data_IF_719938162040
#
_entry.id   IF_719938162040
#
_cell.length_a   1.000
_cell.length_b   1.000
_cell.length_c   1.000
_cell.angle_alpha   90.00
_cell.angle_beta   90.00
_cell.angle_gamma   90.00
#
_symmetry.space_group_name_H-M   'P 1'
#
loop_
_entity.id
_entity.type
_entity.pdbx_description
1 polymer ?
#
# COMPACT_ATOMS: atom_id res chain seq x y z
N UNK A 1 1.92 -6.58 -12.94
CA UNK A 1 2.23 -6.50 -11.68
C UNK A 1 2.29 -5.34 -11.12
N UNK A 2 1.06 -5.04 -9.82
CA UNK A 2 0.84 -4.47 -8.93
C UNK A 2 1.94 -3.83 -8.47
N UNK A 3 2.88 -2.71 -8.17
CA UNK A 3 3.53 -1.90 -7.42
C UNK A 3 3.60 -1.16 -6.50
N UNK A 4 3.52 -2.06 -5.35
CA UNK A 4 2.61 -1.12 -3.86
C UNK A 4 3.69 0.49 -3.69
N UNK A 5 4.48 0.56 -3.55
CA UNK A 5 5.58 1.14 -2.89
C UNK A 5 5.51 2.12 -4.28
N UNK A 6 5.58 1.74 -5.12
CA UNK A 6 5.83 2.79 -6.26
C UNK A 6 4.48 3.30 -6.36
N UNK A 7 2.93 2.83 -6.20
CA UNK A 7 2.14 3.74 -6.15
C UNK A 7 1.70 4.69 -4.71
N UNK A 8 2.31 4.29 -3.54
CA UNK A 8 2.99 5.05 -2.72
C UNK A 8 3.87 6.32 -2.91
N UNK A 9 4.70 6.26 -3.27
CA UNK A 9 5.52 7.01 -3.49
C UNK A 9 4.76 8.30 -4.37
N UNK A 10 4.52 7.52 -5.51
CA UNK A 10 4.27 8.21 -6.34
C UNK A 10 3.17 9.00 -5.95
N UNK A 11 1.98 8.65 -5.32
CA UNK A 11 0.53 9.48 -4.55
C UNK A 11 1.23 10.52 -3.58
N UNK A 12 2.08 10.15 -3.09
CA UNK A 12 2.70 10.62 -1.73
C UNK A 12 1.83 10.39 -0.31
N UNK A 13 1.70 9.61 -0.39
CA UNK A 13 0.76 8.81 0.60
C UNK A 13 2.07 8.18 2.09
N UNK A 14 1.68 8.39 2.61
CA UNK A 14 2.62 8.75 4.03
C UNK A 14 2.70 6.96 4.42
N UNK A 15 3.93 6.36 4.11
CA UNK A 15 4.15 4.86 4.82
C UNK A 15 5.58 5.08 4.95
N UNK A 16 5.84 3.96 5.68
CA UNK A 16 6.85 3.31 6.07
C UNK A 16 7.25 2.05 5.66
N UNK A 17 8.72 1.56 5.54
CA UNK A 17 9.36 0.15 4.95
C UNK A 17 10.42 -0.04 6.34
N UNK A 18 9.73 -1.11 6.91
CA UNK A 18 10.67 -1.67 7.69
C UNK A 18 12.12 -2.43 7.49
N UNK A 19 12.88 -2.84 8.68
CA UNK A 19 14.07 -3.87 7.45
C UNK A 19 13.87 -5.12 6.89
N UNK A 20 12.82 -5.81 7.59
CA UNK A 20 12.68 -6.87 7.66
C UNK A 20 11.02 -6.91 6.36
N UNK A 21 10.91 -5.73 5.28
CA UNK A 21 10.29 -5.63 4.24
C UNK A 21 8.95 -5.07 5.17
N UNK A 22 8.13 -4.60 5.97
CA UNK A 22 6.85 -4.68 6.06
C UNK A 22 6.20 -3.43 6.28
N UNK A 23 5.24 -3.09 5.63
CA UNK A 23 5.04 -1.77 4.35
C UNK A 23 3.86 -1.53 5.29
N UNK A 24 4.44 -0.23 6.04
CA UNK A 24 2.55 0.09 6.81
C UNK A 24 1.94 1.49 6.30
N UNK A 25 1.02 2.04 6.14
CA UNK A 25 0.58 2.85 5.86
C UNK A 25 -0.49 3.22 6.67
N UNK A 26 -0.20 4.68 7.64
CA UNK A 26 -0.33 4.95 8.80
C UNK A 26 -2.15 5.62 8.54
N UNK A 27 -2.45 5.48 7.61
CA UNK A 27 -4.15 6.11 7.36
C UNK A 27 -4.88 5.24 6.12
N UNK A 28 -5.57 5.89 5.49
CA UNK A 28 -6.23 5.04 4.58
C UNK A 28 -5.59 4.80 3.73
N UNK A 29 -5.67 3.51 2.85
CA UNK A 29 -5.34 3.07 1.33
C UNK A 29 -6.73 2.74 0.51
N UNK A 30 -6.60 3.81 -0.81
CA UNK A 30 -7.61 3.55 -1.65
C UNK A 30 -7.03 3.23 -2.70
N UNK A 31 -7.23 2.24 -3.56
CA UNK A 31 -6.88 1.80 -4.30
C UNK A 31 -8.25 0.98 -5.73
N UNK A 32 -9.13 1.36 -5.26
CA UNK A 32 -10.14 0.75 -6.16
C UNK A 32 -10.21 1.57 -7.37
N UNK A 33 -9.74 2.00 -7.90
CA UNK A 33 -9.79 2.76 -9.34
C UNK A 33 -8.09 2.42 -9.46
N UNK A 34 -7.46 1.12 -8.75
CA UNK A 34 -5.80 0.93 -9.86
C UNK A 34 -6.03 -0.54 -10.18
N UNK A 35 -5.89 -0.60 -11.24
CA UNK A 35 -5.82 -1.69 -11.98
C UNK A 35 -4.72 -2.40 -11.96
N UNK A 36 -5.04 -4.22 -12.03
CA UNK A 36 -3.87 -4.63 -11.61
C UNK A 36 -3.87 -5.17 -10.35
N UNK A 37 -3.99 -4.92 -9.15
CA UNK A 37 -4.28 -5.16 -8.17
C UNK A 37 -4.74 -6.14 -7.78
N UNK A 38 -4.16 -7.61 -8.12
CA UNK A 38 -4.59 -9.12 -8.21
C UNK A 38 -4.59 -9.62 -6.86
N UNK A 39 -3.14 -8.73 -6.17
CA UNK A 39 -2.66 -8.84 -4.63
C UNK A 39 -2.10 -8.29 -3.98
N UNK A 40 -2.31 -8.13 -3.11
CA UNK A 40 -1.34 -6.88 -1.63
C UNK A 40 -0.26 -7.74 -1.40
N UNK A 41 0.78 -7.37 -0.43
CA UNK A 41 1.94 -8.17 0.07
C UNK A 41 1.33 -8.54 1.45
N UNK A 42 1.87 -9.90 1.94
CA UNK A 42 1.49 -10.18 2.92
C UNK A 42 1.75 -9.05 4.30
N UNK A 43 3.03 -8.58 4.11
CA UNK A 43 3.97 -7.66 4.83
C UNK A 43 3.36 -6.29 5.14
N UNK A 44 1.91 -6.39 4.57
CA UNK A 44 1.10 -4.72 4.44
C UNK A 44 -0.36 -4.62 5.91
N UNK A 45 0.50 -3.69 6.57
CA UNK A 45 -0.47 -3.06 7.41
C UNK A 45 -1.06 -1.65 7.12
N UNK A 46 -2.28 -1.63 7.33
CA UNK A 46 -2.99 -0.19 6.83
C UNK A 46 -3.86 0.19 7.97
N UNK A 47 -3.16 1.49 8.28
CA UNK A 47 -3.58 2.09 9.98
C UNK A 47 -5.61 2.30 9.89
N UNK A 48 -6.01 2.64 8.61
CA UNK A 48 -7.43 3.29 8.43
C UNK A 48 -8.09 1.76 7.13
N UNK A 49 -8.80 2.57 6.67
CA UNK A 49 -9.58 1.36 5.87
C UNK A 49 -8.62 1.03 4.34
N UNK A 50 -8.62 -0.03 3.84
CA UNK A 50 -8.40 -0.25 2.73
C UNK A 50 -9.46 -0.31 1.55
N UNK A 51 -9.57 0.26 0.61
CA UNK A 51 -10.31 0.02 -0.42
C UNK A 51 -9.80 -0.70 -1.87
N UNK A 52 -10.17 -1.55 -2.53
CA UNK A 52 -10.16 -2.47 -3.64
C UNK A 52 -10.67 -2.64 -4.70
#
# INVERSE_FOLDING_TARGET
MFDLIKHLVKNDIQHTVSDNGNITVTHNLDLEDVSGVDALPDNLTVGGYLDL
#
